data_IF_503460417311
#
_entry.id   IF_503460417311
#
_cell.length_a   1.000
_cell.length_b   1.000
_cell.length_c   1.000
_cell.angle_alpha   90.00
_cell.angle_beta   90.00
_cell.angle_gamma   90.00
#
_symmetry.space_group_name_H-M   'P 1'
#
loop_
_entity.id
_entity.type
_entity.pdbx_description
1 polymer ?
#
# COMPACT_ATOMS: atom_id res chain seq x y z
N UNK A 1 -22.12 3.20 15.65
CA UNK A 1 -21.60 3.32 13.97
C UNK A 1 -20.16 2.69 13.81
N UNK A 2 -19.82 1.92 12.72
CA UNK A 2 -18.63 2.02 12.94
C UNK A 2 -17.61 3.02 11.77
N UNK A 3 -16.47 3.23 12.26
CA UNK A 3 -15.73 3.72 12.00
C UNK A 3 -15.40 3.87 10.20
N UNK A 4 -15.61 4.91 9.67
CA UNK A 4 -15.29 4.99 8.06
C UNK A 4 -13.74 4.96 7.90
N UNK A 5 -12.91 3.79 7.90
CA UNK A 5 -11.74 4.26 7.20
C UNK A 5 -11.34 4.53 5.75
N UNK A 6 -11.21 5.87 5.49
CA UNK A 6 -10.80 5.40 3.81
C UNK A 6 -9.38 4.94 4.24
N UNK A 7 -8.69 4.42 3.67
CA UNK A 7 -7.80 3.90 3.23
C UNK A 7 -7.71 4.58 1.58
N UNK A 8 -7.19 5.37 1.49
CA UNK A 8 -7.18 6.15 0.08
C UNK A 8 -6.72 4.95 -0.93
N UNK A 9 -7.51 4.21 -1.58
CA UNK A 9 -7.70 3.67 -2.78
C UNK A 9 -6.48 2.82 -3.55
N UNK A 10 -5.51 2.48 -2.49
CA UNK A 10 -4.27 2.05 -2.97
C UNK A 10 -4.12 0.33 -2.93
N UNK A 11 -5.29 0.31 -2.26
CA UNK A 11 -4.86 -1.60 -2.08
C UNK A 11 -5.74 -2.41 -3.43
N UNK A 12 -6.52 -1.64 -4.29
CA UNK A 12 -6.86 -2.48 -5.39
C UNK A 12 -6.07 -2.09 -6.98
N UNK A 13 -4.97 -1.27 -6.81
CA UNK A 13 -3.85 -0.89 -7.75
C UNK A 13 -2.40 -0.91 -7.06
N UNK A 14 -1.84 -1.92 -6.20
CA UNK A 14 -0.45 -1.88 -5.97
C UNK A 14 0.42 -1.71 -7.36
N UNK A 15 0.06 -2.83 -7.94
CA UNK A 15 0.56 -2.55 -9.74
C UNK A 15 0.82 -1.62 -10.53
N UNK A 16 -0.26 -0.77 -10.62
CA UNK A 16 0.10 0.49 -11.03
C UNK A 16 1.03 1.28 -10.25
N UNK A 17 1.12 1.73 -9.14
CA UNK A 17 2.28 2.29 -8.57
C UNK A 17 3.26 2.30 -9.00
N UNK A 18 3.35 0.33 -8.51
CA UNK A 18 5.04 0.42 -9.48
C UNK A 18 5.44 0.60 -10.93
N UNK A 19 4.54 0.08 -11.43
CA UNK A 19 4.10 0.43 -13.25
C UNK A 19 4.57 1.94 -13.95
N UNK A 20 3.90 2.83 -12.90
CA UNK A 20 4.37 4.18 -12.87
C UNK A 20 5.70 4.81 -13.09
N UNK A 21 6.02 3.98 -11.63
CA UNK A 21 8.13 4.23 -11.41
C UNK A 21 8.50 3.11 -12.47
N UNK A 22 8.07 2.50 -13.29
CA UNK A 22 8.61 1.83 -14.55
C UNK A 22 9.74 0.70 -13.69
N UNK A 23 9.39 0.19 -12.35
CA UNK A 23 9.64 -1.05 -11.93
C UNK A 23 9.36 -2.39 -11.95
N UNK A 24 10.19 -3.34 -12.04
CA UNK A 24 9.84 -4.40 -12.03
C UNK A 24 9.35 -5.67 -10.62
N UNK A 25 8.55 -6.35 -10.93
CA UNK A 25 8.25 -7.07 -9.66
C UNK A 25 9.72 -7.95 -8.78
N UNK A 26 10.30 -7.93 -10.09
CA UNK A 26 11.95 -8.56 -9.15
C UNK A 26 12.58 -7.01 -9.09
N UNK A 27 12.60 -5.84 -9.27
CA UNK A 27 13.22 -4.87 -8.31
C UNK A 27 12.75 -4.66 -7.13
N UNK A 28 11.38 -4.42 -6.87
CA UNK A 28 10.58 -4.58 -6.29
C UNK A 28 10.53 -5.29 -5.05
N UNK A 29 10.97 -6.73 -5.46
CA UNK A 29 11.30 -7.53 -4.56
C UNK A 29 12.59 -7.55 -3.80
N UNK A 30 13.84 -7.29 -4.17
CA UNK A 30 15.10 -7.49 -4.23
C UNK A 30 15.19 -5.71 -3.19
N UNK A 31 14.47 -4.86 -3.53
CA UNK A 31 14.66 -3.65 -2.51
C UNK A 31 13.56 -3.87 -1.43
N UNK A 32 12.52 -4.84 -1.44
CA UNK A 32 11.79 -5.05 -0.46
C UNK A 32 12.63 -6.66 0.61
N UNK A 33 13.46 -6.70 0.05
CA UNK A 33 14.34 -7.94 1.03
C UNK A 33 13.21 -9.20 0.94
N UNK A 34 12.26 -9.38 -0.38
CA UNK A 34 11.99 -10.85 -0.40
C UNK A 34 12.01 -11.21 -1.81
N UNK A 35 11.10 -12.24 -1.88
CA UNK A 35 11.26 -13.17 -3.33
C UNK A 35 10.25 -12.99 -4.47
N UNK A 36 10.68 -12.22 -5.50
CA UNK A 36 9.64 -12.29 -6.94
C UNK A 36 8.26 -12.44 -6.61
N UNK A 37 8.00 -13.95 -6.35
CA UNK A 37 6.56 -14.29 -5.87
C UNK A 37 5.54 -13.93 -5.21
N UNK A 38 6.50 -13.29 -3.53
CA UNK A 38 5.89 -12.75 -2.33
C UNK A 38 5.44 -11.19 -2.90
N UNK A 39 6.34 -10.67 -4.00
CA UNK A 39 5.22 -9.57 -4.49
C UNK A 39 4.12 -9.83 -5.76
N UNK A 40 4.59 -10.33 -6.46
CA UNK A 40 3.29 -10.60 -7.19
C UNK A 40 1.97 -11.61 -6.37
N UNK A 41 2.22 -12.07 -5.50
CA UNK A 41 1.04 -12.79 -4.31
C UNK A 41 0.62 -10.94 -3.92
N UNK A 42 1.70 -9.86 -3.34
CA UNK A 42 0.94 -9.35 -2.51
C UNK A 42 -0.11 -8.06 -4.03
N UNK A 43 0.41 -8.45 -5.10
CA UNK A 43 -0.41 -7.61 -6.22
C UNK A 43 -1.41 -8.14 -6.87
N UNK A 44 -1.70 -9.41 -6.25
CA UNK A 44 -3.04 -10.10 -6.66
C UNK A 44 -4.37 -9.20 -6.26
N UNK A 45 -5.22 -8.67 -7.01
CA UNK A 45 -6.70 -8.14 -7.05
C UNK A 45 -7.12 -8.43 -5.32
N UNK A 46 -7.35 -9.81 -5.15
CA UNK A 46 -8.39 -10.16 -3.79
C UNK A 46 -7.03 -10.54 -2.56
N UNK A 47 -6.21 -9.96 -2.90
CA UNK A 47 -5.04 -10.03 -1.60
C UNK A 47 -5.42 -9.19 -0.92
N UNK A 48 -5.49 -9.21 0.87
CA UNK A 48 -5.51 -8.43 1.73
C UNK A 48 -4.14 -8.40 2.68
N UNK A 49 -3.17 -6.96 1.97
CA UNK A 49 -1.89 -7.48 2.92
C UNK A 49 -2.02 -6.90 3.71
N UNK A 50 -1.57 -6.81 4.74
CA UNK A 50 -1.54 -6.38 6.39
C UNK A 50 -1.31 -4.57 5.87
N UNK A 51 -1.72 -3.82 6.40
CA UNK A 51 -1.16 -2.05 6.78
C UNK A 51 0.73 -2.20 6.50
N UNK A 52 1.19 -3.02 7.36
CA UNK A 52 2.52 -3.03 7.54
C UNK A 52 3.45 -3.52 5.69
N UNK A 53 2.65 -4.28 5.82
CA UNK A 53 3.22 -4.75 4.43
C UNK A 53 2.76 -3.76 3.19
N UNK A 54 2.01 -2.93 2.75
CA UNK A 54 1.85 -1.72 1.88
C UNK A 54 2.84 -0.72 2.55
N UNK A 55 3.12 -0.56 3.88
CA UNK A 55 4.06 0.39 4.14
C UNK A 55 5.27 0.09 3.39
N UNK A 56 5.72 -1.63 3.86
CA UNK A 56 7.29 -1.78 3.37
C UNK A 56 7.04 -1.68 1.81
N UNK A 57 6.19 -2.20 1.35
CA UNK A 57 5.77 -2.15 -0.30
C UNK A 57 6.12 -0.58 -1.31
N UNK A 58 5.32 0.23 -0.37
CA UNK A 58 5.65 2.12 -0.98
C UNK A 58 6.67 2.64 -0.40
N UNK A 59 7.42 2.21 1.09
CA UNK A 59 8.60 2.61 1.13
C UNK A 59 9.71 2.11 0.04
N UNK A 60 9.67 0.78 -0.08
CA UNK A 60 10.03 0.02 -1.10
C UNK A 60 10.21 0.91 -2.76
N UNK A 61 9.45 1.22 -3.13
CA UNK A 61 9.01 2.41 -4.15
C UNK A 61 9.86 3.81 -3.97
N UNK A 62 9.83 4.46 -2.98
CA UNK A 62 10.24 5.59 -2.65
C UNK A 62 9.43 6.76 -2.10
N UNK A 63 8.12 5.72 -1.82
CA UNK A 63 7.04 6.57 -1.44
C UNK A 63 6.65 6.62 0.13
N UNK A 64 5.66 7.53 0.11
CA UNK A 64 4.86 7.31 1.96
C UNK A 64 3.68 7.14 2.54
N UNK A 65 3.37 6.17 3.10
CA UNK A 65 1.82 6.18 3.48
C UNK A 65 1.06 6.89 4.00
N UNK A 66 0.57 7.80 3.79
CA UNK A 66 -0.45 8.33 5.17
C UNK A 66 -1.85 7.73 4.94
N UNK A 67 -2.61 7.60 6.28
CA UNK A 67 -3.94 7.09 6.59
C UNK A 67 -4.70 7.99 7.14
N UNK A 68 -6.07 8.60 6.28
CA UNK A 68 -7.07 9.67 6.87
C UNK A 68 -8.13 8.92 7.47
N UNK A 69 -8.60 9.22 8.25
CA UNK A 69 -9.67 8.93 9.77
C UNK A 69 -10.82 9.94 9.61
N UNK A 70 -11.81 9.81 8.65
CA UNK A 70 -12.96 10.06 9.11
C UNK A 70 -13.62 10.05 10.19
N UNK A 71 -13.87 10.85 11.48
CA UNK A 71 -14.75 10.23 12.45
C UNK A 71 -16.20 11.01 12.19
N UNK A 72 -17.14 10.15 13.14
CA UNK A 72 -18.39 10.21 13.15
C UNK A 72 -18.84 11.72 13.06
N UNK A 73 -18.12 12.52 13.54
CA UNK A 73 -18.02 14.02 13.91
C UNK A 73 -17.58 15.04 12.95
N UNK A 74 -17.23 14.47 11.75
CA UNK A 74 -16.60 15.32 10.60
C UNK A 74 -15.53 15.41 10.81
N UNK A 75 -14.49 15.05 11.98
CA UNK A 75 -13.31 15.35 11.92
C UNK A 75 -12.23 14.80 11.51
N UNK A 76 -11.60 15.22 10.72
CA UNK A 76 -10.40 14.10 10.14
C UNK A 76 -9.58 14.38 10.55
N UNK A 77 -8.53 13.32 10.48
CA UNK A 77 -7.03 13.22 10.84
C UNK A 77 -6.12 12.61 10.50
N UNK A 78 -5.19 12.80 9.73
CA UNK A 78 -3.86 12.07 8.88
C UNK A 78 -3.17 11.60 9.95
N UNK A 79 -2.65 10.25 9.63
CA UNK A 79 -1.56 9.48 10.06
C UNK A 79 -0.20 9.32 9.29
N UNK A 80 0.80 10.00 9.28
CA UNK A 80 1.76 9.80 8.55
C UNK A 80 3.18 8.61 9.02
N UNK A 81 3.45 7.96 8.36
CA UNK A 81 3.83 6.43 8.58
C UNK A 81 5.54 6.27 7.58
#
# INVERSE_FOLDING_TARGET
MPLKLRICALLSRSNQLREELNISQTELAAAMGVKQPTVAKIEQPDNDPRLSTLKRYVTALGGEVSIDVILPTGKRMAFHF
#
